data_IF_380823960716
#
_entry.id   IF_380823960716
#
_cell.length_a   1.000
_cell.length_b   1.000
_cell.length_c   1.000
_cell.angle_alpha   90.00
_cell.angle_beta   90.00
_cell.angle_gamma   90.00
#
_symmetry.space_group_name_H-M   'P 1'
#
loop_
_entity.id
_entity.type
_entity.pdbx_description
1 polymer ?
#
# COMPACT_ATOMS: atom_id res chain seq x y z
N UNK A 1 -11.73 14.29 -20.41
CA UNK A 1 -10.93 13.38 -20.10
C UNK A 1 -11.72 12.35 -19.50
N UNK A 2 -12.85 12.40 -18.74
CA UNK A 2 -14.03 11.57 -18.19
C UNK A 2 -14.45 10.41 -18.87
N UNK A 3 -14.54 10.59 -20.28
CA UNK A 3 -14.85 9.31 -21.49
C UNK A 3 -13.65 8.66 -21.60
N UNK A 4 -12.43 8.94 -21.58
CA UNK A 4 -11.39 8.07 -21.90
C UNK A 4 -11.01 7.47 -20.47
N UNK A 5 -11.30 7.89 -19.76
CA UNK A 5 -11.09 7.37 -18.41
C UNK A 5 -12.31 5.72 -18.27
N UNK A 6 -13.53 6.44 -18.31
CA UNK A 6 -14.19 5.28 -18.35
C UNK A 6 -13.90 3.93 -19.46
N UNK A 7 -13.32 4.29 -20.45
CA UNK A 7 -13.34 3.58 -21.67
C UNK A 7 -11.94 2.39 -21.57
N UNK A 8 -10.51 3.15 -21.27
CA UNK A 8 -9.39 2.87 -20.69
C UNK A 8 -9.10 2.33 -19.25
N UNK A 9 -9.92 2.83 -18.38
CA UNK A 9 -8.98 2.92 -16.97
C UNK A 9 -9.86 1.55 -15.90
N UNK A 10 -9.69 0.96 -15.75
CA UNK A 10 -10.19 -0.24 -14.18
C UNK A 10 -9.81 0.31 -13.07
N UNK A 11 -10.57 1.20 -12.55
CA UNK A 11 -10.77 1.51 -11.01
C UNK A 11 -10.31 0.34 -9.95
N UNK A 12 -9.31 0.78 -9.56
CA UNK A 12 -9.85 0.51 -7.81
C UNK A 12 -10.41 0.22 -7.00
N UNK A 13 -11.40 -1.00 -6.37
CA UNK A 13 -12.51 -0.72 -5.33
C UNK A 13 -13.62 0.39 -5.76
N UNK A 14 -13.61 0.21 -7.16
CA UNK A 14 -15.06 1.12 -8.15
C UNK A 14 -16.02 -0.52 -8.71
N UNK A 15 -17.15 0.07 -8.52
CA UNK A 15 -18.20 -0.82 -9.41
C UNK A 15 -17.83 -0.21 -10.66
N UNK A 16 -17.62 -0.39 -11.84
CA UNK A 16 -17.16 -0.25 -12.96
C UNK A 16 -18.90 0.23 -14.05
N UNK A 17 -19.44 -0.53 -13.79
CA UNK A 17 -21.16 -0.47 -14.39
C UNK A 17 -21.32 0.83 -14.04
N UNK A 18 -21.86 1.20 -12.70
CA UNK A 18 -22.04 2.33 -12.21
C UNK A 18 -20.61 3.33 -12.53
N UNK A 19 -20.23 3.26 -12.49
CA UNK A 19 -18.97 4.89 -12.91
C UNK A 19 -18.89 4.90 -14.18
N UNK A 20 -19.10 4.77 -15.18
CA UNK A 20 -19.20 4.36 -16.69
C UNK A 20 -20.33 4.74 -16.68
N UNK A 21 -21.35 5.13 -16.25
CA UNK A 21 -22.81 5.85 -16.50
C UNK A 21 -22.94 7.04 -15.60
N UNK A 22 -21.73 7.33 -14.54
CA UNK A 22 -21.62 8.65 -14.03
C UNK A 22 -21.11 9.49 -14.56
N UNK A 23 -21.34 10.70 -14.50
CA UNK A 23 -20.55 11.74 -14.57
C UNK A 23 -19.22 12.09 -13.33
N UNK A 24 -18.17 11.19 -14.34
CA UNK A 24 -16.95 11.18 -12.73
C UNK A 24 -15.85 12.71 -12.85
N UNK A 25 -15.10 13.22 -11.65
CA UNK A 25 -14.47 14.23 -11.84
C UNK A 25 -12.90 13.96 -12.11
N UNK A 26 -12.59 14.53 -12.94
CA UNK A 26 -11.11 14.42 -13.38
C UNK A 26 -9.86 15.38 -12.95
N UNK A 27 -9.61 14.84 -11.56
CA UNK A 27 -8.77 15.72 -10.65
C UNK A 27 -7.84 15.95 -11.82
N UNK A 28 -6.91 17.36 -11.99
CA UNK A 28 -6.00 18.16 -12.70
C UNK A 28 -4.92 18.83 -12.17
N UNK A 29 -4.93 19.23 -10.72
CA UNK A 29 -3.80 19.86 -9.88
C UNK A 29 -3.70 19.68 -9.04
N UNK A 30 -2.81 19.88 -7.63
CA UNK A 30 -3.29 20.07 -6.73
C UNK A 30 -2.30 20.97 -5.62
N UNK A 31 -2.90 21.76 -4.87
CA UNK A 31 -2.19 22.90 -3.99
C UNK A 31 -2.23 23.00 -2.55
N UNK A 32 -1.13 22.28 -1.95
CA UNK A 32 -1.09 22.46 -0.49
C UNK A 32 -2.31 21.47 -0.41
N UNK A 33 -2.80 21.25 0.91
CA UNK A 33 -4.25 20.21 1.03
C UNK A 33 -5.17 19.44 0.07
N UNK A 34 -5.13 20.37 -0.72
CA UNK A 34 -6.24 21.04 -2.03
C UNK A 34 -5.92 20.12 -3.13
N UNK A 35 -7.12 19.44 -3.52
CA UNK A 35 -7.16 19.11 -5.14
C UNK A 35 -7.88 19.57 -6.25
N UNK A 36 -8.06 19.57 -7.41
CA UNK A 36 -8.35 20.71 -8.40
C UNK A 36 -8.95 19.98 -9.68
N UNK A 37 -10.04 19.37 -9.67
CA UNK A 37 -10.74 19.06 -11.13
C UNK A 37 -10.76 19.94 -11.95
N UNK A 38 -11.07 19.36 -13.38
CA UNK A 38 -11.08 19.46 -14.36
C UNK A 38 -11.89 21.24 -14.57
N UNK A 39 -12.83 21.43 -13.88
CA UNK A 39 -13.78 22.42 -14.11
C UNK A 39 -13.18 23.61 -13.54
N UNK A 40 -12.14 23.58 -12.21
CA UNK A 40 -11.32 24.16 -11.75
C UNK A 40 -11.76 24.33 -10.34
N UNK A 41 -12.45 23.83 -10.05
CA UNK A 41 -13.54 23.68 -8.41
C UNK A 41 -12.24 22.89 -7.27
N UNK A 42 -11.79 23.19 -6.16
CA UNK A 42 -11.52 23.02 -5.24
C UNK A 42 -11.96 22.04 -4.36
N UNK A 43 -10.74 20.64 -3.53
CA UNK A 43 -11.64 19.88 -2.76
C UNK A 43 -10.75 19.91 -1.51
N UNK A 44 -10.39 20.14 -0.71
CA UNK A 44 -10.04 19.73 0.32
C UNK A 44 -9.72 17.81 0.61
N UNK A 45 -8.63 17.77 0.59
CA UNK A 45 -8.27 16.12 0.49
C UNK A 45 -7.91 15.70 1.89
N UNK A 46 -9.70 15.66 2.53
CA UNK A 46 -9.30 15.26 3.70
C UNK A 46 -9.72 13.61 4.14
N UNK A 47 -9.07 13.06 3.10
CA UNK A 47 -8.46 11.40 3.39
C UNK A 47 -7.02 11.66 3.24
N UNK A 48 -6.28 12.60 2.82
CA UNK A 48 -4.90 12.94 2.11
C UNK A 48 -4.53 11.46 1.62
N UNK A 49 -5.76 11.63 0.20
CA UNK A 49 -5.37 10.70 -1.11
C UNK A 49 -4.72 9.30 -0.53
N UNK A 50 -5.81 8.51 0.20
CA UNK A 50 -6.02 7.48 0.97
C UNK A 50 -4.58 6.99 2.02
N UNK A 51 -4.85 8.10 3.16
CA UNK A 51 -4.18 7.96 4.24
C UNK A 51 -2.51 7.97 3.85
N UNK A 52 -2.17 8.69 2.60
CA UNK A 52 -0.51 9.10 2.54
C UNK A 52 -0.16 10.22 2.36
N UNK A 53 -0.81 10.70 2.11
CA UNK A 53 -0.44 12.49 1.59
C UNK A 53 0.11 13.55 3.10
N UNK A 54 1.08 13.40 3.40
CA UNK A 54 1.53 14.11 4.45
C UNK A 54 1.86 15.43 4.49
N UNK A 55 2.43 15.90 3.32
CA UNK A 55 3.07 17.03 3.10
C UNK A 55 2.36 17.77 1.56
N UNK A 56 1.01 17.80 1.65
CA UNK A 56 0.56 18.02 0.59
C UNK A 56 0.48 17.87 -0.65
N UNK A 57 0.08 18.69 -1.78
CA UNK A 57 0.11 18.74 -3.20
C UNK A 57 0.87 19.72 -3.87
N UNK A 58 1.29 19.18 -4.79
CA UNK A 58 2.17 20.35 -5.87
C UNK A 58 3.94 20.42 -5.16
N UNK A 59 4.63 21.46 -5.12
CA UNK A 59 6.31 21.80 -5.68
C UNK A 59 6.33 21.92 -3.88
N UNK A 60 7.52 20.84 -2.92
CA UNK A 60 7.70 20.58 -1.98
C UNK A 60 9.33 19.97 -2.26
N UNK A 61 10.12 19.86 -0.82
CA UNK A 61 10.99 19.23 -0.92
C UNK A 61 11.32 17.94 -1.54
N UNK A 62 10.25 17.11 -0.88
CA UNK A 62 10.46 15.59 -2.03
C UNK A 62 10.66 15.30 -2.95
N UNK A 63 9.63 16.78 -3.72
CA UNK A 63 9.53 16.63 -5.53
C UNK A 63 11.11 16.86 -5.66
N UNK A 64 11.41 18.17 -5.29
CA UNK A 64 12.91 18.69 -5.27
C UNK A 64 13.94 17.58 -5.63
N UNK A 65 14.23 16.76 -4.53
CA UNK A 65 14.94 15.38 -4.41
C UNK A 65 14.53 14.49 -4.98
N UNK A 66 13.22 13.90 -5.57
CA UNK A 66 12.78 13.29 -6.30
C UNK A 66 13.39 13.43 -7.67
N UNK A 67 13.42 14.88 -8.24
CA UNK A 67 13.53 15.22 -9.66
C UNK A 67 15.39 15.05 -9.82
N UNK A 68 15.69 15.64 -8.78
CA UNK A 68 17.59 15.50 -8.79
C UNK A 68 17.74 13.97 -8.77
N UNK A 69 17.45 13.50 -8.20
CA UNK A 69 17.66 12.00 -8.15
C UNK A 69 16.99 11.24 -9.27
N UNK A 70 16.11 11.93 -10.07
CA UNK A 70 15.70 11.16 -11.71
C UNK A 70 16.60 11.58 -12.61
N UNK A 71 17.05 12.68 -12.42
CA UNK A 71 18.43 13.16 -13.35
C UNK A 71 20.03 12.69 -13.49
N UNK A 72 20.14 11.94 -11.68
CA UNK A 72 21.37 11.80 -11.71
C UNK A 72 21.05 9.53 -12.29
N UNK A 73 19.81 8.85 -11.91
CA UNK A 73 19.93 7.62 -11.74
C UNK A 73 18.43 7.53 -11.77
N UNK A 74 17.55 7.23 -12.21
CA UNK A 74 16.45 6.28 -11.93
C UNK A 74 15.95 5.20 -11.62
N UNK A 75 16.97 4.36 -11.54
CA UNK A 75 16.88 2.90 -11.26
C UNK A 75 18.44 1.93 -11.49
N UNK A 76 18.77 1.39 -10.36
CA UNK A 76 19.77 0.49 -10.58
C UNK A 76 19.00 -0.73 -9.27
N UNK A 77 18.69 -1.83 -9.72
CA UNK A 77 18.51 -3.18 -8.26
C UNK A 77 19.69 -3.08 -7.17
N UNK A 78 18.75 -3.60 -6.48
CA UNK A 78 19.82 -4.50 -5.37
C UNK A 78 20.06 -5.50 -5.14
N UNK A 79 19.52 -6.51 -6.41
CA UNK A 79 20.44 -7.82 -6.68
C UNK A 79 21.45 -7.61 -7.05
N UNK A 80 22.48 -7.76 -5.94
CA UNK A 80 24.08 -8.01 -5.82
C UNK A 80 24.42 -6.33 -6.10
N UNK A 81 24.08 -5.55 -6.21
CA UNK A 81 24.20 -3.86 -6.22
C UNK A 81 23.54 -3.05 -5.55
N UNK A 82 24.03 -1.83 -5.07
CA UNK A 82 23.34 -1.03 -4.05
C UNK A 82 23.33 0.65 -4.87
N UNK A 83 22.65 1.37 -4.20
CA UNK A 83 22.67 2.42 -4.86
C UNK A 83 22.70 3.80 -2.94
N UNK A 84 22.75 4.88 -3.23
CA UNK A 84 23.30 5.79 -2.18
C UNK A 84 22.08 5.77 -1.61
N UNK A 85 20.76 6.25 -2.03
CA UNK A 85 19.49 7.00 -1.79
C UNK A 85 18.94 5.12 -0.41
N UNK A 86 18.87 3.67 -1.06
CA UNK A 86 18.49 3.12 -0.21
C UNK A 86 19.55 2.50 0.91
N UNK A 87 20.48 3.13 1.05
CA UNK A 87 21.48 2.59 2.01
C UNK A 87 21.24 4.05 3.18
N UNK A 88 21.23 5.00 2.63
CA UNK A 88 21.02 6.22 3.63
C UNK A 88 19.42 6.17 4.02
N UNK A 89 18.14 5.82 3.10
CA UNK A 89 16.98 5.91 3.96
C UNK A 89 16.54 4.45 4.73
N UNK A 90 17.75 3.84 4.37
CA UNK A 90 17.59 2.22 5.86
C UNK A 90 18.65 2.86 7.13
N UNK A 91 19.16 4.01 6.82
CA UNK A 91 20.10 4.61 8.27
C UNK A 91 18.96 5.69 8.71
N UNK A 92 18.16 5.92 7.84
CA UNK A 92 17.01 7.25 8.78
C UNK A 92 16.01 6.21 9.34
N UNK A 93 15.68 5.29 8.77
CA UNK A 93 14.68 4.49 9.04
C UNK A 93 14.65 3.67 10.96
N UNK A 94 16.05 3.21 10.50
CA UNK A 94 16.57 2.48 11.39
C UNK A 94 16.75 3.80 12.99
N UNK A 95 17.02 4.60 12.80
CA UNK A 95 16.76 5.39 13.93
C UNK A 95 15.11 5.67 14.49
N UNK A 96 14.38 5.64 13.99
CA UNK A 96 13.04 5.19 14.53
C UNK A 96 12.36 4.18 14.67
N UNK A 97 12.64 3.13 13.88
CA UNK A 97 11.87 1.95 14.09
C UNK A 97 12.93 1.44 15.23
N UNK A 98 12.79 1.28 16.40
CA UNK A 98 13.39 0.71 17.77
C UNK A 98 13.33 -0.70 17.53
N UNK A 99 14.32 -1.45 18.00
CA UNK A 99 14.41 -2.69 17.92
C UNK A 99 14.46 -4.11 16.95
N UNK A 100 14.71 -2.70 15.61
CA UNK A 100 15.09 -3.21 14.23
C UNK A 100 16.51 -3.14 14.02
N UNK A 101 16.98 -3.88 13.23
CA UNK A 101 18.40 -3.75 12.99
C UNK A 101 18.37 -3.80 11.10
N UNK A 102 17.22 -4.15 10.29
CA UNK A 102 17.39 -4.34 8.97
C UNK A 102 15.89 -4.06 8.29
N UNK A 103 16.45 -3.59 6.90
CA UNK A 103 15.15 -2.60 5.89
C UNK A 103 15.01 -3.62 4.77
N UNK A 104 14.17 -4.27 4.47
CA UNK A 104 13.57 -4.94 3.22
C UNK A 104 12.48 -3.49 2.91
N UNK A 105 13.07 -3.51 0.99
CA UNK A 105 12.15 -2.63 0.51
C UNK A 105 11.16 -3.64 -0.43
N UNK A 106 10.05 -3.37 -0.56
CA UNK A 106 9.14 -3.46 -1.86
C UNK A 106 8.08 -2.10 -2.29
N UNK A 107 7.57 -2.36 -2.95
CA UNK A 107 6.74 -1.52 -3.53
C UNK A 107 5.44 -0.91 -2.84
N UNK A 108 4.72 -1.33 -2.27
CA UNK A 108 3.63 -1.31 -1.52
C UNK A 108 3.24 -1.87 -0.54
N UNK A 109 2.57 -1.49 0.37
CA UNK A 109 1.96 -2.12 1.74
C UNK A 109 1.28 -3.58 2.04
N UNK A 110 0.86 -3.99 0.65
CA UNK A 110 0.61 -6.01 0.33
C UNK A 110 1.61 -6.64 0.65
N UNK A 111 2.60 -6.02 -0.67
CA UNK A 111 4.04 -6.30 -0.46
C UNK A 111 4.55 -6.62 0.49
N UNK A 112 4.90 -5.19 1.19
CA UNK A 112 5.48 -5.41 2.59
C UNK A 112 4.96 -6.81 3.46
N UNK A 113 3.63 -6.88 3.59
CA UNK A 113 3.15 -7.77 4.69
C UNK A 113 3.38 -9.23 3.59
N UNK A 114 3.39 -9.22 2.67
CA UNK A 114 4.08 -11.03 2.07
C UNK A 114 5.36 -11.13 2.30
N UNK A 115 6.29 -10.17 2.10
CA UNK A 115 7.80 -9.80 2.22
C UNK A 115 8.01 -10.95 3.45
N UNK A 116 7.07 -9.69 4.74
CA UNK A 116 7.23 -10.22 6.79
C UNK A 116 6.44 -11.79 6.94
N UNK A 117 5.54 -12.03 5.76
CA UNK A 117 5.13 -13.52 5.87
C UNK A 117 6.30 -14.82 5.86
N UNK A 118 6.91 -14.11 4.27
CA UNK A 118 7.98 -15.32 3.99
C UNK A 118 8.63 -15.47 5.11
N UNK A 119 9.23 -14.09 5.69
CA UNK A 119 10.67 -14.02 6.04
C UNK A 119 10.38 -14.73 7.40
N UNK A 120 8.84 -14.92 8.22
CA UNK A 120 7.96 -15.43 9.48
C UNK A 120 8.42 -16.84 9.25
N UNK A 121 7.91 -17.38 8.31
CA UNK A 121 7.84 -18.61 7.84
C UNK A 121 9.42 -19.21 7.05
N UNK A 122 10.10 -18.64 6.71
CA UNK A 122 11.67 -18.51 6.43
C UNK A 122 12.45 -18.92 7.90
N UNK A 123 12.08 -18.24 8.66
CA UNK A 123 12.86 -18.28 10.10
C UNK A 123 12.42 -19.70 11.04
N UNK A 124 11.00 -19.92 10.76
CA UNK A 124 10.89 -21.18 11.43
C UNK A 124 11.44 -22.36 10.68
N UNK A 125 11.51 -22.68 9.62
CA UNK A 125 12.14 -23.17 8.46
C UNK A 125 13.46 -23.68 8.77
N UNK A 126 14.38 -22.36 9.05
CA UNK A 126 15.59 -22.38 9.42
C UNK A 126 15.92 -23.32 10.86
N UNK A 127 15.27 -22.93 11.76
CA UNK A 127 14.88 -23.96 13.32
C UNK A 127 14.30 -25.24 13.71
N UNK A 128 14.38 -25.87 11.62
CA UNK A 128 13.84 -27.25 12.01
C UNK A 128 12.59 -27.34 11.92
N UNK A 129 11.74 -26.29 12.04
CA UNK A 129 10.28 -25.98 12.89
C UNK A 129 9.17 -26.15 11.58
N UNK A 130 9.22 -27.21 10.51
CA UNK A 130 8.17 -26.84 9.34
C UNK A 130 7.08 -26.64 9.54
N UNK A 131 6.31 -27.19 10.66
CA UNK A 131 4.94 -27.02 11.08
C UNK A 131 4.83 -25.81 11.65
N UNK A 132 5.71 -24.80 11.59
CA UNK A 132 5.51 -23.65 12.76
C UNK A 132 4.56 -23.08 11.55
N UNK A 133 4.00 -22.95 10.23
CA UNK A 133 3.39 -22.26 9.37
C UNK A 133 1.85 -21.57 9.33
N UNK A 134 1.47 -21.48 10.10
CA UNK A 134 -0.20 -20.81 10.26
C UNK A 134 -0.10 -19.22 10.91
N UNK A 135 -0.66 -18.42 10.18
CA UNK A 135 -1.05 -17.42 10.60
C UNK A 135 -2.36 -17.07 12.02
N UNK A 136 -2.36 -15.81 12.03
CA UNK A 136 -3.38 -15.36 13.01
C UNK A 136 -3.03 -14.31 12.75
N UNK A 137 -4.55 -13.56 12.47
CA UNK A 137 -5.09 -12.24 12.48
C UNK A 137 -6.19 -11.65 12.82
N UNK A 138 -6.26 -10.27 13.08
CA UNK A 138 -7.69 -9.64 13.63
C UNK A 138 -9.05 -10.40 12.36
N UNK A 139 -10.31 -10.69 13.14
CA UNK A 139 -11.03 -9.90 11.99
C UNK A 139 -11.60 -8.53 11.91
N UNK A 140 -11.68 -8.71 10.67
CA UNK A 140 -12.00 -6.86 10.45
C UNK A 140 -10.47 -6.13 9.52
N UNK A 141 -9.63 -6.84 10.14
CA UNK A 141 -7.85 -6.19 9.81
C UNK A 141 -7.93 -6.35 8.39
N UNK A 142 -7.11 -5.48 7.68
CA UNK A 142 -6.64 -5.18 5.89
C UNK A 142 -5.16 -4.96 6.30
N UNK A 143 -4.86 -5.99 5.14
CA UNK A 143 -3.41 -6.00 5.50
C UNK A 143 -2.93 -5.94 3.56
N UNK A 144 -4.04 -5.59 3.24
CA UNK A 144 -3.77 -5.28 1.39
C UNK A 144 -4.06 -6.25 0.82
N UNK A 145 -4.24 -6.29 -0.32
CA UNK A 145 -4.86 -6.95 -1.68
C UNK A 145 -4.59 -8.20 -2.63
N UNK A 146 -3.22 -8.44 -2.32
CA UNK A 146 -2.87 -9.50 -2.79
C UNK A 146 -3.05 -10.72 -2.09
N UNK A 147 -2.70 -11.77 -2.93
CA UNK A 147 -3.54 -13.10 -2.41
C UNK A 147 -2.95 -13.52 -0.43
N UNK A 148 -1.64 -13.17 -0.66
CA UNK A 148 -1.15 -13.38 0.74
C UNK A 148 -1.62 -12.46 1.80
N UNK A 149 -1.51 -11.14 1.45
CA UNK A 149 -2.38 -10.23 2.57
C UNK A 149 -3.85 -10.19 2.96
N UNK A 150 -4.67 -10.76 1.64
CA UNK A 150 -6.32 -11.18 1.86
C UNK A 150 -6.67 -12.19 2.45
N UNK A 151 -5.67 -13.26 2.55
CA UNK A 151 -5.71 -14.86 3.37
C UNK A 151 -5.42 -14.47 4.79
N UNK A 152 -4.86 -13.02 5.28
CA UNK A 152 -4.39 -12.59 6.46
C UNK A 152 -4.84 -11.18 7.19
N UNK A 153 -6.01 -10.61 6.03
CA UNK A 153 -6.68 -9.53 6.43
C UNK A 153 -8.15 -10.01 5.15
N UNK A 154 -9.13 -10.36 5.78
CA UNK A 154 -10.36 -10.58 5.05
C UNK A 154 -10.98 -9.47 5.41
N UNK A 155 -12.03 -9.36 4.32
CA UNK A 155 -13.27 -8.61 4.35
C UNK A 155 -14.34 -9.19 3.46
N UNK A 156 -15.26 -9.92 4.31
CA UNK A 156 -15.69 -10.70 3.39
C UNK A 156 -16.47 -10.30 1.98
N UNK A 157 -17.00 -8.82 2.35
CA UNK A 157 -17.32 -7.96 1.30
C UNK A 157 -16.43 -7.70 0.44
N UNK A 158 -14.99 -7.76 0.55
CA UNK A 158 -14.23 -7.48 -1.00
C UNK A 158 -13.85 -8.51 -1.41
N UNK A 159 -13.31 -9.83 -0.68
CA UNK A 159 -12.89 -10.43 -1.37
C UNK A 159 -13.58 -12.25 -1.17
N UNK A 160 -15.23 -12.24 -1.16
CA UNK A 160 -15.85 -13.10 -1.49
C UNK A 160 -15.56 -14.07 -2.50
N UNK A 161 -15.28 -13.55 -3.83
CA UNK A 161 -14.97 -13.98 -4.95
C UNK A 161 -13.47 -14.73 -5.06
N UNK A 162 -12.73 -14.58 -4.09
CA UNK A 162 -11.37 -14.73 -3.88
C UNK A 162 -11.06 -16.12 -3.28
N UNK A 163 -12.25 -16.35 -2.79
CA UNK A 163 -11.39 -17.08 -1.62
C UNK A 163 -10.97 -18.32 -1.47
N UNK A 164 -11.29 -19.21 -2.96
CA UNK A 164 -10.61 -20.64 -3.60
C UNK A 164 -9.25 -19.88 -3.40
N UNK A 165 -8.86 -18.85 -4.09
CA UNK A 165 -7.30 -18.86 -4.12
C UNK A 165 -6.79 -18.47 -2.41
N UNK A 166 -7.24 -18.37 -1.38
CA UNK A 166 -6.89 -17.93 -0.25
C UNK A 166 -6.30 -18.98 0.66
N UNK A 167 -5.45 -19.16 1.29
CA UNK A 167 -4.71 -20.03 2.11
C UNK A 167 -5.57 -19.85 3.50
N UNK A 168 -5.85 -20.97 4.08
CA UNK A 168 -6.01 -20.93 5.85
C UNK A 168 -4.97 -19.61 6.61
N UNK A 169 -5.84 -18.76 7.12
CA UNK A 169 -5.76 -18.20 8.68
C UNK A 169 -6.40 -18.45 9.78
N UNK A 170 -5.94 -18.18 10.71
CA UNK A 170 -6.72 -18.56 11.98
C UNK A 170 -6.94 -16.57 12.52
N UNK A 171 -8.62 -16.31 12.38
CA UNK A 171 -9.30 -14.72 12.97
C UNK A 171 -9.37 -15.09 14.34
N UNK A 172 -9.34 -14.24 14.93
CA UNK A 172 -9.30 -13.80 16.53
C UNK A 172 -10.30 -12.53 16.49
N UNK A 173 -11.37 -12.10 17.28
CA UNK A 173 -12.06 -10.69 17.74
C UNK A 173 -11.04 -9.87 17.58
N UNK A 174 -11.74 -8.52 16.79
CA UNK A 174 -11.19 -7.56 17.01
C UNK A 174 -11.53 -6.96 18.36
N UNK A 175 -10.61 -6.04 18.67
CA UNK A 175 -10.58 -5.41 20.21
C UNK A 175 -11.72 -4.31 19.89
N UNK A 176 -12.75 -4.25 19.48
CA UNK A 176 -14.19 -3.41 19.11
C UNK A 176 -14.87 -2.97 20.60
N UNK A 177 -14.59 -2.12 21.21
CA UNK A 177 -15.18 -1.95 22.38
C UNK A 177 -16.39 -0.59 22.71
N UNK A 178 -16.87 -1.37 21.25
CA UNK A 178 -18.24 -0.35 21.16
C UNK A 178 -19.63 -1.07 20.65
N UNK A 179 -19.47 -2.59 20.43
CA UNK A 179 -20.00 -3.85 20.16
C UNK A 179 -20.36 -4.38 21.54
N UNK A 180 -19.94 -4.56 22.77
CA UNK A 180 -19.86 -4.98 23.78
C UNK A 180 -21.49 -4.23 24.85
#
# INVERSE_FOLDING_TARGET
MDDADKKFVWHPYTQMKDWSKSTNKVIVSGKDFHLVDESGKKYLDGIASMWCNVWGHGKNEVVDRMTEQLQNLQHSTLFGLANAPSIELAKEILKVAKGMDKVFYSDNGSTAIEVAMKMALQYWSNKGKYEKKNFIALEHAYHGDTVGTMSVGYISKFFAAYKPLLFKSYKVPSPFFYES
#
